data_IF_693099424304
#
_entry.id   IF_693099424304
#
_cell.length_a   1.000
_cell.length_b   1.000
_cell.length_c   1.000
_cell.angle_alpha   90.00
_cell.angle_beta   90.00
_cell.angle_gamma   90.00
#
_symmetry.space_group_name_H-M   'P 1'
#
loop_
_entity.id
_entity.type
_entity.pdbx_description
1 polymer ?
#
# COMPACT_ATOMS: atom_id res chain seq x y z
N UNK A 1 9.32 -16.89 -34.05
CA UNK A 1 10.65 -16.93 -34.30
C UNK A 1 12.03 -16.43 -33.66
N UNK A 2 12.73 -16.56 -32.75
CA UNK A 2 13.44 -15.83 -32.01
C UNK A 2 14.91 -16.41 -32.80
N UNK A 3 15.97 -15.07 -32.54
CA UNK A 3 17.01 -15.49 -32.86
C UNK A 3 18.02 -16.08 -31.72
N UNK A 4 17.57 -16.16 -30.55
CA UNK A 4 18.27 -16.63 -29.28
C UNK A 4 18.21 -18.66 -29.63
N UNK A 5 17.80 -19.34 -30.43
CA UNK A 5 17.82 -20.75 -30.70
C UNK A 5 18.59 -21.09 -31.76
N UNK A 6 18.98 -20.45 -32.66
CA UNK A 6 19.99 -20.52 -33.49
C UNK A 6 21.40 -20.57 -33.57
N UNK A 7 22.08 -20.00 -32.59
CA UNK A 7 23.26 -19.87 -32.28
C UNK A 7 23.81 -21.45 -31.59
N UNK A 8 22.73 -22.30 -30.95
CA UNK A 8 23.23 -23.41 -30.45
C UNK A 8 22.87 -24.73 -31.09
N UNK A 9 22.32 -24.79 -32.88
CA UNK A 9 22.01 -25.66 -33.44
C UNK A 9 23.29 -26.09 -34.27
N UNK A 10 24.25 -25.00 -34.64
CA UNK A 10 25.55 -24.63 -35.68
C UNK A 10 26.42 -26.10 -35.35
N UNK A 11 26.68 -26.79 -34.13
CA UNK A 11 28.01 -27.81 -34.04
C UNK A 11 27.81 -29.12 -33.84
N UNK A 12 26.91 -29.56 -34.38
CA UNK A 12 26.51 -30.54 -34.02
C UNK A 12 25.99 -31.74 -35.51
N UNK A 13 26.87 -30.72 -36.73
CA UNK A 13 27.41 -31.43 -38.27
C UNK A 13 28.54 -31.22 -38.51
N UNK A 14 29.50 -32.09 -38.14
CA UNK A 14 30.51 -32.29 -38.87
C UNK A 14 31.07 -33.80 -38.70
N UNK A 15 30.94 -35.05 -38.75
CA UNK A 15 31.30 -35.85 -38.58
C UNK A 15 32.29 -36.84 -39.59
N UNK A 16 33.15 -37.78 -39.51
CA UNK A 16 33.99 -38.51 -39.87
C UNK A 16 35.40 -37.64 -40.49
N UNK A 17 36.34 -37.81 -39.81
CA UNK A 17 37.66 -38.63 -39.98
C UNK A 17 37.95 -39.08 -38.77
N UNK A 18 38.05 -40.40 -38.57
CA UNK A 18 38.52 -41.34 -37.30
C UNK A 18 40.36 -41.38 -38.00
N UNK A 19 40.61 -40.42 -37.26
CA UNK A 19 42.10 -40.92 -36.29
C UNK A 19 41.93 -40.97 -34.97
N UNK A 20 42.30 -41.59 -34.26
CA UNK A 20 42.34 -41.60 -32.61
C UNK A 20 43.76 -40.39 -32.31
N UNK A 21 43.81 -39.27 -32.89
CA UNK A 21 44.77 -38.69 -32.17
C UNK A 21 43.83 -38.11 -30.82
N UNK A 22 44.82 -39.06 -29.79
CA UNK A 22 44.31 -38.31 -28.45
C UNK A 22 44.35 -36.88 -28.29
N UNK A 23 42.92 -36.40 -28.11
CA UNK A 23 42.68 -35.04 -27.60
C UNK A 23 42.99 -34.83 -26.79
N UNK A 24 44.45 -34.12 -26.42
CA UNK A 24 45.04 -33.59 -25.64
C UNK A 24 43.84 -32.96 -24.51
N UNK A 25 43.49 -33.21 -23.34
CA UNK A 25 42.50 -32.76 -22.45
C UNK A 25 43.30 -32.11 -21.28
N UNK A 26 43.14 -31.06 -20.77
CA UNK A 26 44.16 -30.20 -20.26
C UNK A 26 42.82 -29.45 -19.06
N UNK A 27 42.81 -29.34 -17.81
CA UNK A 27 41.68 -28.85 -17.11
C UNK A 27 42.10 -27.29 -17.26
N UNK A 28 40.89 -26.61 -17.16
CA UNK A 28 40.91 -24.86 -16.88
C UNK A 28 40.88 -25.35 -15.58
N UNK A 29 41.97 -24.41 -14.90
CA UNK A 29 42.47 -24.40 -13.40
C UNK A 29 42.23 -22.58 -13.22
N UNK A 30 41.61 -21.73 -14.12
CA UNK A 30 41.52 -20.11 -14.15
C UNK A 30 40.43 -20.24 -15.17
N UNK A 31 39.88 -19.14 -15.10
CA UNK A 31 38.94 -18.35 -16.09
C UNK A 31 39.55 -17.53 -17.03
N UNK A 32 39.55 -17.56 -18.25
CA UNK A 32 39.78 -17.38 -19.44
C UNK A 32 39.71 -15.30 -19.13
N UNK A 33 40.97 -15.03 -20.10
CA UNK A 33 41.39 -13.39 -20.21
C UNK A 33 39.88 -12.91 -20.85
N UNK A 34 39.46 -11.71 -20.22
CA UNK A 34 38.46 -11.16 -21.01
C UNK A 34 37.16 -11.74 -20.25
N UNK A 35 36.64 -12.65 -19.60
CA UNK A 35 35.59 -12.85 -18.70
C UNK A 35 35.20 -11.92 -17.56
N UNK A 36 34.08 -11.13 -17.75
CA UNK A 36 33.39 -10.21 -16.85
C UNK A 36 32.23 -10.92 -16.56
N UNK A 37 31.89 -10.67 -14.84
CA UNK A 37 30.75 -10.47 -13.87
C UNK A 37 30.89 -9.02 -13.53
N UNK A 38 28.96 -8.47 -13.54
CA UNK A 38 28.84 -7.21 -13.22
C UNK A 38 30.28 -6.28 -13.62
N UNK A 39 30.62 -5.98 -15.19
CA UNK A 39 31.89 -5.69 -14.84
C UNK A 39 33.00 -5.54 -14.23
N UNK A 40 33.62 -6.63 -13.25
CA UNK A 40 34.65 -6.61 -12.86
C UNK A 40 35.41 -7.95 -13.92
N UNK A 41 36.63 -7.39 -14.32
CA UNK A 41 37.20 -9.04 -15.02
C UNK A 41 37.82 -9.97 -13.78
N UNK A 42 37.48 -11.01 -14.22
CA UNK A 42 37.45 -12.24 -13.53
C UNK A 42 38.79 -13.25 -14.30
N UNK A 43 38.90 -12.66 -15.48
CA UNK A 43 40.20 -13.07 -16.40
C UNK A 43 41.25 -13.68 -15.13
N UNK A 44 41.74 -15.29 -15.54
CA UNK A 44 42.99 -15.39 -14.93
C UNK A 44 42.90 -16.10 -13.46
N UNK A 45 41.66 -15.25 -12.78
CA UNK A 45 41.39 -16.07 -11.45
C UNK A 45 40.74 -17.54 -11.42
N UNK A 46 41.28 -18.34 -10.45
CA UNK A 46 40.23 -19.33 -9.61
C UNK A 46 38.98 -19.09 -9.58
N UNK A 47 38.08 -20.19 -9.17
CA UNK A 47 36.33 -20.25 -9.22
C UNK A 47 36.80 -19.69 -7.48
N UNK A 48 37.82 -20.00 -6.68
CA UNK A 48 37.83 -19.54 -5.19
C UNK A 48 38.63 -18.18 -4.89
N UNK A 49 38.85 -17.93 -6.02
CA UNK A 49 39.74 -15.89 -5.85
C UNK A 49 38.12 -15.47 -6.24
N UNK A 50 37.48 -15.50 -7.45
CA UNK A 50 36.52 -15.19 -7.84
C UNK A 50 34.56 -15.00 -6.60
N UNK A 51 35.01 -15.66 -6.05
CA UNK A 51 34.26 -16.07 -5.13
C UNK A 51 34.56 -15.16 -3.74
N UNK A 52 35.73 -15.19 -3.78
CA UNK A 52 35.97 -13.97 -2.32
C UNK A 52 36.11 -12.60 -3.07
N UNK A 53 36.19 -12.00 -4.39
CA UNK A 53 36.31 -10.65 -4.90
C UNK A 53 34.60 -10.54 -4.63
N UNK A 54 33.84 -11.61 -5.08
CA UNK A 54 32.51 -10.70 -5.03
C UNK A 54 31.89 -10.83 -3.79
N UNK A 55 32.28 -11.82 -3.08
CA UNK A 55 32.09 -11.59 -1.23
C UNK A 55 32.68 -10.17 -0.69
N UNK A 56 33.42 -9.89 -1.07
CA UNK A 56 34.09 -8.65 -0.58
C UNK A 56 33.45 -7.36 -1.66
N UNK A 57 33.13 -7.67 -2.67
CA UNK A 57 32.34 -6.05 -3.23
C UNK A 57 30.71 -6.42 -2.46
N UNK A 58 29.89 -7.65 -1.94
CA UNK A 58 29.20 -7.80 -1.57
C UNK A 58 29.14 -6.99 -0.41
N UNK A 59 29.94 -6.80 0.25
CA UNK A 59 30.27 -6.34 2.02
C UNK A 59 29.99 -4.85 1.84
N UNK A 60 31.04 -4.32 0.50
CA UNK A 60 30.44 -2.92 0.35
C UNK A 60 29.48 -2.60 -0.33
N UNK A 61 28.92 -3.05 -1.24
CA UNK A 61 27.58 -2.96 -1.55
C UNK A 61 26.68 -2.98 -0.71
N UNK A 62 26.79 -3.50 0.43
CA UNK A 62 26.00 -4.02 1.26
C UNK A 62 25.32 -3.11 2.35
N UNK A 63 26.02 -1.93 2.07
CA UNK A 63 26.18 -0.44 3.12
C UNK A 63 25.44 0.46 2.26
N UNK A 64 25.28 0.72 1.13
CA UNK A 64 24.63 1.63 0.35
C UNK A 64 23.19 1.68 -0.03
N UNK A 65 22.41 2.50 0.86
CA UNK A 65 21.16 2.68 1.12
C UNK A 65 20.42 2.65 -0.31
N UNK A 66 19.20 2.01 -0.89
CA UNK A 66 18.48 2.33 -1.74
C UNK A 66 17.44 3.35 -1.49
N UNK A 67 17.93 4.63 -1.72
CA UNK A 67 16.79 5.18 -1.68
C UNK A 67 15.32 5.78 -2.56
N UNK A 68 14.60 5.52 -1.74
CA UNK A 68 12.64 5.42 -2.32
C UNK A 68 12.17 6.76 -1.78
N UNK A 69 11.75 7.42 -2.83
CA UNK A 69 11.07 8.70 -3.01
C UNK A 69 9.58 8.48 -2.98
N UNK A 70 8.90 8.71 -2.10
CA UNK A 70 6.96 8.94 -2.09
C UNK A 70 7.06 10.75 -1.71
N UNK A 71 6.19 11.20 -2.75
CA UNK A 71 6.19 12.45 -2.93
C UNK A 71 7.47 13.15 -2.90
N UNK A 72 7.53 14.16 -1.69
CA UNK A 72 8.99 14.66 -1.35
C UNK A 72 9.70 13.90 -0.23
N UNK A 73 9.13 12.97 0.15
CA UNK A 73 9.69 12.06 1.40
C UNK A 73 10.54 11.38 0.49
N UNK A 74 12.26 11.01 1.27
CA UNK A 74 12.92 9.92 0.93
C UNK A 74 12.70 8.82 2.11
N UNK A 75 12.85 7.63 1.51
CA UNK A 75 13.30 6.69 2.73
C UNK A 75 14.19 5.64 2.65
N UNK A 76 15.41 5.50 2.99
CA UNK A 76 16.05 4.55 2.85
C UNK A 76 16.69 3.18 3.00
N UNK A 77 16.48 2.43 2.16
CA UNK A 77 16.10 1.16 2.42
C UNK A 77 17.63 0.39 2.62
N UNK A 78 18.16 -0.68 3.50
CA UNK A 78 19.27 -0.64 3.54
C UNK A 78 19.29 -2.25 3.21
N UNK A 79 19.97 -2.71 1.76
CA UNK A 79 19.67 -3.96 1.83
C UNK A 79 20.08 -5.41 2.50
N UNK A 80 20.45 -4.90 3.85
CA UNK A 80 20.01 -5.60 5.49
C UNK A 80 18.93 -6.29 6.04
N UNK A 81 18.45 -4.73 5.41
CA UNK A 81 16.90 -5.15 5.87
C UNK A 81 15.83 -5.71 4.96
N UNK A 82 16.32 -6.02 4.09
CA UNK A 82 15.33 -7.21 3.24
C UNK A 82 16.21 -8.45 2.52
N UNK A 83 16.99 -8.32 3.57
CA UNK A 83 17.82 -9.64 3.30
C UNK A 83 18.66 -10.12 1.86
N UNK A 84 18.98 -8.97 1.07
CA UNK A 84 19.98 -8.82 -0.24
C UNK A 84 20.85 -9.27 -0.45
N UNK A 85 21.22 -10.50 -0.79
CA UNK A 85 22.45 -11.11 -1.27
C UNK A 85 22.51 -11.08 -2.62
N UNK A 86 24.12 -11.13 -2.93
CA UNK A 86 24.14 -12.33 -4.55
C UNK A 86 24.32 -13.44 -4.05
N UNK A 87 24.07 -14.10 -5.10
CA UNK A 87 23.71 -15.36 -5.05
C UNK A 87 25.07 -16.13 -5.86
N UNK A 88 26.14 -15.93 -5.31
CA UNK A 88 27.29 -15.96 -5.53
C UNK A 88 27.55 -17.46 -6.18
N UNK A 89 26.93 -18.49 -5.26
CA UNK A 89 27.00 -20.13 -5.73
C UNK A 89 26.38 -19.83 -7.32
N UNK A 90 25.35 -19.76 -7.59
CA UNK A 90 25.05 -20.09 -8.90
C UNK A 90 25.69 -19.46 -9.97
N UNK A 91 26.81 -18.01 -9.54
CA UNK A 91 27.50 -17.15 -10.63
C UNK A 91 29.20 -18.39 -10.57
N UNK A 92 29.41 -19.06 -9.67
CA UNK A 92 30.32 -20.02 -9.68
C UNK A 92 29.66 -21.18 -10.46
N UNK A 93 28.86 -21.46 -10.23
CA UNK A 93 28.12 -22.68 -10.75
C UNK A 93 28.21 -22.77 -12.19
N UNK A 94 27.64 -21.42 -13.06
CA UNK A 94 27.59 -20.94 -14.57
C UNK A 94 29.44 -20.44 -14.70
N UNK A 95 30.21 -19.93 -14.29
CA UNK A 95 31.70 -19.67 -14.49
C UNK A 95 31.98 -21.56 -14.38
N UNK A 96 31.78 -22.75 -13.85
CA UNK A 96 31.89 -23.96 -13.76
C UNK A 96 31.50 -24.58 -15.01
N UNK A 97 30.08 -24.05 -14.96
CA UNK A 97 29.47 -24.95 -16.55
C UNK A 97 30.13 -24.74 -17.44
N UNK A 98 30.89 -23.47 -17.31
CA UNK A 98 31.55 -22.73 -19.05
C UNK A 98 32.55 -23.25 -18.77
N UNK A 99 33.63 -23.18 -17.66
CA UNK A 99 35.04 -23.21 -17.84
C UNK A 99 35.69 -24.33 -17.05
N UNK A 100 34.48 -24.92 -16.48
CA UNK A 100 34.98 -26.28 -15.02
C UNK A 100 35.27 -27.64 -16.02
N UNK A 101 36.16 -28.42 -15.43
CA UNK A 101 36.39 -29.83 -16.18
C UNK A 101 37.85 -29.54 -16.91
N UNK A 102 38.44 -30.63 -17.98
CA UNK A 102 39.12 -31.11 -19.39
C UNK A 102 38.52 -30.69 -20.40
N UNK A 103 39.21 -29.69 -21.18
CA UNK A 103 38.73 -29.54 -22.73
C UNK A 103 39.81 -29.46 -23.54
N UNK A 104 39.13 -30.18 -24.64
CA UNK A 104 40.10 -29.64 -25.87
C UNK A 104 40.79 -28.83 -26.18
N UNK A 105 42.12 -28.67 -26.73
CA UNK A 105 43.04 -27.62 -26.97
C UNK A 105 42.33 -26.81 -27.47
N UNK A 106 41.24 -27.22 -28.59
CA UNK A 106 40.97 -26.47 -30.01
C UNK A 106 39.56 -25.38 -29.33
N UNK A 107 38.33 -26.32 -28.44
CA UNK A 107 37.76 -25.89 -27.36
C UNK A 107 38.43 -24.90 -26.49
N UNK A 108 39.49 -25.00 -25.93
CA UNK A 108 40.10 -23.92 -25.32
C UNK A 108 40.59 -22.68 -25.62
N UNK A 109 40.73 -23.06 -27.15
CA UNK A 109 41.54 -21.68 -28.04
C UNK A 109 40.05 -20.83 -28.85
N UNK A 110 38.89 -21.21 -28.40
CA UNK A 110 37.70 -20.83 -29.10
C UNK A 110 37.42 -19.76 -27.78
N UNK A 111 37.20 -20.43 -26.71
CA UNK A 111 36.92 -20.28 -25.31
C UNK A 111 37.44 -19.08 -25.01
N UNK A 112 38.92 -18.77 -25.26
CA UNK A 112 40.10 -18.09 -25.21
C UNK A 112 40.02 -16.52 -26.06
N UNK A 113 39.26 -17.15 -27.41
CA UNK A 113 39.32 -15.79 -28.43
C UNK A 113 37.93 -15.45 -28.34
N UNK A 114 36.59 -16.01 -27.56
CA UNK A 114 36.08 -15.31 -27.67
C UNK A 114 35.67 -14.46 -26.08
N UNK A 115 36.17 -15.32 -24.81
CA UNK A 115 36.38 -13.84 -23.82
C UNK A 115 36.88 -12.88 -24.03
N UNK A 116 38.56 -12.60 -25.09
CA UNK A 116 38.84 -11.59 -25.46
C UNK A 116 37.81 -10.53 -26.15
N UNK A 117 37.20 -11.25 -26.82
CA UNK A 117 36.49 -10.21 -27.64
C UNK A 117 34.93 -9.70 -26.75
N UNK A 118 34.95 -9.84 -25.51
CA UNK A 118 33.58 -9.69 -24.49
C UNK A 118 32.69 -10.53 -24.24
N UNK A 119 32.98 -11.77 -25.23
CA UNK A 119 31.42 -12.15 -25.13
C UNK A 119 30.72 -12.84 -23.86
N UNK A 120 31.32 -12.91 -22.70
CA UNK A 120 31.43 -13.04 -21.69
C UNK A 120 30.82 -12.16 -20.65
N UNK A 121 29.43 -11.80 -20.39
CA UNK A 121 29.15 -10.97 -19.53
C UNK A 121 28.45 -11.55 -18.76
N UNK A 122 28.49 -11.98 -17.13
CA UNK A 122 27.90 -12.07 -16.81
C UNK A 122 27.30 -11.61 -15.26
N UNK A 123 25.84 -11.86 -15.17
CA UNK A 123 24.93 -10.71 -14.45
C UNK A 123 25.06 -11.23 -12.74
N UNK A 124 25.33 -10.85 -11.89
CA UNK A 124 24.97 -11.67 -10.65
C UNK A 124 23.50 -12.09 -10.19
N UNK A 125 22.95 -12.62 -10.01
CA UNK A 125 21.81 -12.98 -9.52
C UNK A 125 21.93 -12.68 -7.91
N UNK A 126 20.35 -11.81 -7.92
CA UNK A 126 20.26 -11.30 -6.16
C UNK A 126 19.09 -12.13 -5.52
N UNK A 127 19.37 -12.67 -4.26
CA UNK A 127 17.94 -13.29 -3.78
C UNK A 127 18.50 -11.97 -2.14
N UNK A 128 16.63 -12.29 -2.30
CA UNK A 128 16.21 -11.26 -1.20
C UNK A 128 14.99 -11.49 -0.65
N UNK A 129 14.37 -11.03 0.66
CA UNK A 129 13.32 -11.67 1.24
C UNK A 129 12.55 -10.72 1.17
N UNK A 130 11.35 -11.68 0.14
CA UNK A 130 9.70 -10.34 -0.52
C UNK A 130 9.17 -10.08 0.54
N UNK A 131 9.10 -10.95 1.90
CA UNK A 131 8.01 -10.19 2.87
C UNK A 131 8.38 -9.39 3.60
N UNK A 132 9.75 -9.28 3.46
CA UNK A 132 10.24 -7.91 4.42
C UNK A 132 10.19 -7.05 3.39
N UNK A 133 10.56 -6.87 1.99
CA UNK A 133 10.09 -5.82 1.13
C UNK A 133 8.33 -5.05 1.39
N UNK A 134 7.97 -6.20 1.42
CA UNK A 134 6.26 -5.83 1.47
C UNK A 134 6.01 -5.56 2.57
N UNK A 135 6.51 -5.50 4.14
CA UNK A 135 6.36 -5.72 5.20
C UNK A 135 6.77 -3.76 5.22
N UNK A 136 8.17 -3.44 4.69
CA UNK A 136 9.30 -2.06 4.66
C UNK A 136 7.73 -0.98 3.59
N UNK A 137 7.76 -1.80 2.67
CA UNK A 137 6.66 -0.74 1.76
C UNK A 137 5.28 -0.56 2.67
N UNK A 138 4.83 -1.84 2.85
CA UNK A 138 3.28 -1.05 3.69
C UNK A 138 3.48 -0.06 4.95
N UNK A 139 4.34 -0.06 5.55
CA UNK A 139 4.74 1.01 6.48
C UNK A 139 4.95 2.27 5.90
N UNK A 140 5.70 2.40 4.80
CA UNK A 140 5.92 3.39 3.92
C UNK A 140 4.68 4.03 3.19
N UNK A 141 4.11 3.36 2.81
CA UNK A 141 2.40 3.50 2.21
C UNK A 141 1.88 4.28 3.52
N UNK A 142 1.56 3.74 4.70
CA UNK A 142 0.63 4.33 5.80
C UNK A 142 1.38 5.81 6.13
N UNK A 143 2.56 6.13 6.01
CA UNK A 143 3.17 7.23 6.49
C UNK A 143 2.87 8.31 5.53
N UNK A 144 2.15 7.84 4.16
CA UNK A 144 1.72 9.04 3.12
C UNK A 144 0.23 9.29 2.84
N UNK A 145 0.00 7.86 3.05
CA UNK A 145 -1.54 7.35 2.57
C UNK A 145 -2.20 9.00 3.27
N UNK A 146 -3.31 9.66 2.76
CA UNK A 146 -4.07 10.19 3.10
C UNK A 146 -5.84 10.27 2.29
N UNK A 147 -6.54 10.30 3.20
CA UNK A 147 -8.12 9.68 2.72
C UNK A 147 -8.90 10.53 2.37
N UNK A 148 -9.34 10.74 0.99
CA UNK A 148 -10.15 12.15 0.23
C UNK A 148 -10.99 12.63 1.59
N UNK A 149 -11.12 13.76 1.40
CA UNK A 149 -12.41 14.92 2.19
C UNK A 149 -13.31 14.82 0.59
N UNK A 150 -14.71 14.41 1.12
CA UNK A 150 -16.06 14.67 0.58
C UNK A 150 -16.32 16.55 0.55
N UNK A 151 -16.31 16.92 -0.34
CA UNK A 151 -17.20 18.40 -0.39
C UNK A 151 -18.57 18.10 0.42
N UNK A 152 -18.74 19.10 1.38
CA UNK A 152 -19.84 19.33 1.99
C UNK A 152 -20.45 20.74 1.87
N UNK A 153 -21.71 20.77 2.55
CA UNK A 153 -22.75 22.11 2.37
C UNK A 153 -22.77 23.04 3.60
N UNK A 154 -22.38 24.16 3.61
CA UNK A 154 -22.29 25.22 4.61
C UNK A 154 -23.85 25.73 4.41
N UNK A 155 -24.51 24.98 4.70
CA UNK A 155 -25.70 25.25 5.28
C UNK A 155 -26.50 26.96 5.43
N UNK A 156 -25.34 27.65 6.51
CA UNK A 156 -25.97 28.92 7.26
C UNK A 156 -25.17 29.76 5.69
N UNK A 157 -24.29 29.92 5.17
CA UNK A 157 -23.82 30.72 4.25
C UNK A 157 -24.07 30.38 2.80
N UNK A 158 -24.72 29.42 3.11
CA UNK A 158 -25.31 28.27 1.59
C UNK A 158 -23.93 28.21 0.39
N UNK A 159 -22.85 28.21 0.63
CA UNK A 159 -21.67 27.38 -0.08
C UNK A 159 -21.08 26.11 0.21
N UNK A 160 -20.53 25.79 -0.18
CA UNK A 160 -19.74 24.52 -0.99
C UNK A 160 -18.71 24.49 -0.08
N UNK A 161 -18.30 23.74 0.73
CA UNK A 161 -16.79 23.62 1.24
C UNK A 161 -16.31 22.65 0.68
N UNK A 162 -14.86 22.45 0.03
CA UNK A 162 -14.71 21.96 -1.43
C UNK A 162 -14.12 20.69 -0.85
N UNK A 163 -14.10 20.01 -1.89
CA UNK A 163 -13.41 18.51 -1.63
C UNK A 163 -12.23 18.56 -1.68
N UNK A 164 -11.70 17.40 -1.32
CA UNK A 164 -9.90 17.29 -1.39
C UNK A 164 -9.95 15.71 -1.86
N UNK A 165 -8.82 15.64 -2.85
CA UNK A 165 -8.21 14.40 -3.15
C UNK A 165 -7.25 14.04 -2.32
N UNK A 166 -7.20 12.65 -1.65
CA UNK A 166 -6.52 11.65 -1.03
C UNK A 166 -5.68 11.16 -2.04
N UNK A 167 -4.56 10.64 -1.26
CA UNK A 167 -3.82 9.66 -2.22
C UNK A 167 -2.96 8.87 -1.46
N UNK A 168 -2.46 7.76 -1.98
CA UNK A 168 -2.13 6.35 -1.58
C UNK A 168 -0.57 6.10 -2.29
N UNK A 169 -0.19 5.07 -2.18
CA UNK A 169 0.88 4.25 -2.94
C UNK A 169 0.52 2.94 -3.72
N UNK A 170 1.02 3.33 -4.95
CA UNK A 170 0.39 1.84 -5.69
C UNK A 170 1.58 0.80 -5.36
N UNK A 171 1.08 -0.01 -4.07
CA UNK A 171 2.20 -1.05 -3.23
C UNK A 171 2.37 -1.72 -4.48
N UNK A 172 2.20 -2.55 -5.23
CA UNK A 172 2.43 -3.81 -5.99
C UNK A 172 3.09 -3.46 -7.03
N UNK A 173 2.85 -2.04 -7.59
CA UNK A 173 3.56 -1.61 -8.68
C UNK A 173 4.63 -1.32 -7.98
N UNK A 174 5.55 -0.24 -6.80
CA UNK A 174 6.29 0.47 -6.63
C UNK A 174 7.43 -0.88 -6.11
N UNK A 175 6.47 -2.00 -5.56
CA UNK A 175 7.51 -3.21 -4.64
C UNK A 175 8.30 -3.77 -6.33
N UNK A 176 7.63 -3.75 -7.54
CA UNK A 176 8.04 -4.13 -8.79
C UNK A 176 8.69 -3.77 -9.29
N UNK A 177 8.98 -2.37 -9.01
CA UNK A 177 9.99 -1.19 -9.17
C UNK A 177 10.90 -1.69 -8.71
N UNK A 178 10.73 -1.40 -7.42
CA UNK A 178 11.98 -1.94 -6.03
C UNK A 178 13.14 -3.39 -6.90
N UNK A 179 11.97 -4.39 -7.13
CA UNK A 179 12.48 -5.60 -7.01
C UNK A 179 13.90 -5.62 -8.72
N UNK A 180 13.07 -4.29 -9.31
CA UNK A 180 14.10 -4.57 -10.60
C UNK A 180 15.16 -3.42 -10.74
N UNK A 181 15.31 -2.27 -9.45
CA UNK A 181 16.36 -1.65 -9.39
C UNK A 181 17.65 -2.61 -8.67
N UNK A 182 16.97 -3.81 -7.41
CA UNK A 182 18.07 -4.76 -6.72
C UNK A 182 18.86 -5.44 -7.75
N UNK A 183 17.63 -5.77 -8.63
CA UNK A 183 18.37 -7.00 -9.55
C UNK A 183 19.37 -6.26 -10.79
N UNK A 184 18.94 -4.98 -11.17
CA UNK A 184 19.70 -3.92 -12.00
C UNK A 184 21.03 -2.98 -11.37
N UNK A 185 21.20 -3.20 -10.01
CA UNK A 185 22.03 -1.92 -9.10
C UNK A 185 22.16 -0.86 -9.47
N UNK A 186 20.76 -0.51 -9.02
CA UNK A 186 20.33 0.89 -9.02
C UNK A 186 20.10 1.20 -7.47
N UNK A 187 20.42 2.32 -7.22
CA UNK A 187 20.42 2.88 -5.80
C UNK A 187 19.25 4.28 -5.48
N UNK A 188 18.52 4.49 -6.12
CA UNK A 188 17.08 5.14 -5.95
C UNK A 188 16.11 4.79 -7.01
N UNK A 189 14.94 4.91 -6.69
CA UNK A 189 13.81 5.41 -7.39
C UNK A 189 12.60 6.35 -6.98
N UNK A 190 11.49 6.35 -7.61
CA UNK A 190 10.47 6.61 -7.40
C UNK A 190 9.25 5.64 -6.87
N UNK A 191 8.50 5.75 -6.19
CA UNK A 191 7.27 4.88 -5.75
C UNK A 191 6.48 5.29 -6.94
N UNK A 192 5.56 4.33 -7.22
CA UNK A 192 4.08 4.76 -7.89
C UNK A 192 2.93 5.37 -7.10
N UNK A 193 2.88 6.37 -7.25
CA UNK A 193 1.46 7.57 -6.32
C UNK A 193 0.18 7.47 -7.33
N UNK A 194 -1.04 7.11 -6.49
CA UNK A 194 -1.90 7.71 -7.24
C UNK A 194 -3.14 8.63 -6.36
N UNK A 195 -3.99 9.27 -7.14
CA UNK A 195 -4.67 10.44 -6.25
C UNK A 195 -6.08 9.46 -5.85
N UNK A 196 -6.56 9.32 -4.73
CA UNK A 196 -7.95 8.80 -4.48
C UNK A 196 -8.66 9.92 -5.15
N UNK A 197 -9.81 10.20 -5.75
CA UNK A 197 -10.77 11.04 -5.72
C UNK A 197 -11.55 10.75 -4.84
N UNK A 198 -12.57 11.90 -3.45
CA UNK A 198 -13.47 12.14 -3.02
C UNK A 198 -15.09 11.73 -3.96
N UNK A 199 -15.54 10.83 -3.33
CA UNK A 199 -16.76 10.32 -3.64
C UNK A 199 -17.94 11.41 -4.42
N UNK A 200 -18.06 12.24 -2.93
CA UNK A 200 -18.43 13.77 -3.66
C UNK A 200 -17.45 14.97 -3.93
N UNK A 201 -17.53 15.26 -5.03
CA UNK A 201 -16.85 16.14 -5.29
C UNK A 201 -17.09 17.63 -5.16
N UNK A 202 -16.37 18.57 -5.44
CA UNK A 202 -16.71 20.24 -5.23
C UNK A 202 -17.68 20.61 -6.27
N UNK A 203 -17.26 19.56 -7.50
CA UNK A 203 -18.02 20.19 -8.90
C UNK A 203 -19.24 19.54 -8.81
N UNK A 204 -20.24 18.25 -7.94
CA UNK A 204 -21.22 17.20 -7.92
C UNK A 204 -21.51 18.62 -7.30
N UNK A 205 -21.32 19.32 -6.30
CA UNK A 205 -22.28 20.30 -5.52
C UNK A 205 -22.42 21.30 -5.99
N UNK A 206 -22.29 21.81 -6.81
CA UNK A 206 -21.94 23.12 -7.40
C UNK A 206 -23.38 23.92 -8.14
N UNK A 207 -23.82 22.57 -8.86
CA UNK A 207 -24.85 22.06 -9.60
C UNK A 207 -26.08 21.92 -8.37
N UNK A 208 -25.99 22.02 -7.67
CA UNK A 208 -27.16 21.32 -5.90
C UNK A 208 -27.85 22.72 -5.94
N UNK A 209 -29.18 22.41 -5.93
CA UNK A 209 -29.99 23.56 -6.16
C UNK A 209 -30.90 23.02 -4.63
N UNK A 210 -30.92 23.61 -3.50
CA UNK A 210 -31.06 23.56 -2.42
C UNK A 210 -32.47 24.37 -1.60
N UNK A 211 -33.83 24.15 -2.40
CA UNK A 211 -34.89 25.26 -2.03
C UNK A 211 -35.70 24.45 -1.55
N UNK A 212 -35.29 23.41 -1.40
CA UNK A 212 -37.22 22.80 -0.33
C UNK A 212 -36.61 21.97 0.93
N UNK A 213 -36.78 22.15 1.60
CA UNK A 213 -37.04 21.02 2.77
C UNK A 213 -37.51 19.84 2.67
N UNK A 214 -37.45 19.05 3.07
CA UNK A 214 -38.82 17.61 2.27
C UNK A 214 -38.84 17.07 3.68
N UNK A 215 -38.30 16.83 4.86
CA UNK A 215 -38.40 16.95 6.29
C UNK A 215 -37.32 17.01 7.42
N UNK A 216 -38.11 17.41 8.40
CA UNK A 216 -37.64 18.12 9.66
C UNK A 216 -38.06 17.94 10.94
N UNK A 217 -37.36 17.68 12.22
CA UNK A 217 -37.51 17.16 13.10
C UNK A 217 -36.81 17.66 14.23
N UNK A 218 -37.52 17.91 15.37
CA UNK A 218 -36.39 18.83 16.71
C UNK A 218 -36.56 18.21 18.33
N UNK A 219 -35.80 18.43 19.01
CA UNK A 219 -35.33 17.58 19.93
C UNK A 219 -34.98 18.23 20.62
N UNK A 220 -35.16 18.74 22.04
CA UNK A 220 -34.70 20.27 23.46
C UNK A 220 -33.59 19.25 24.20
N UNK A 221 -33.07 19.56 24.85
CA UNK A 221 -31.51 19.09 25.60
C UNK A 221 -31.24 20.47 26.42
N UNK A 222 -31.18 20.06 27.95
CA UNK A 222 -30.20 21.32 28.90
C UNK A 222 -28.85 21.06 28.87
N UNK A 223 -28.61 22.70 28.37
CA UNK A 223 -27.00 22.57 28.16
C UNK A 223 -26.46 23.33 29.52
N UNK A 224 -26.87 23.50 30.96
CA UNK A 224 -25.53 23.90 31.89
C UNK A 224 -26.12 23.12 33.08
N UNK A 225 -25.10 22.92 34.27
CA UNK A 225 -25.06 22.09 35.25
C UNK A 225 -24.73 20.75 35.05
N UNK A 226 -24.91 20.65 35.28
CA UNK A 226 -24.68 18.38 35.28
C UNK A 226 -24.87 18.41 34.02
N UNK A 227 -26.14 18.94 32.95
CA UNK A 227 -25.85 18.50 31.54
C UNK A 227 -25.23 19.05 30.70
N UNK A 228 -23.88 20.00 31.22
CA UNK A 228 -23.05 20.57 30.40
C UNK A 228 -22.19 19.36 29.48
N UNK A 229 -21.48 18.56 30.11
CA UNK A 229 -21.09 17.51 29.38
C UNK A 229 -21.84 16.51 27.91
N UNK A 230 -22.93 16.24 28.57
CA UNK A 230 -24.11 16.08 27.30
C UNK A 230 -24.05 16.91 26.06
N UNK A 231 -24.43 18.27 26.76
CA UNK A 231 -24.45 19.14 25.55
C UNK A 231 -23.74 19.64 24.58
N UNK A 232 -22.07 19.28 25.45
CA UNK A 232 -21.17 19.75 24.15
C UNK A 232 -20.97 17.93 23.58
N UNK A 233 -21.22 17.13 24.02
CA UNK A 233 -21.28 15.76 23.16
C UNK A 233 -22.27 16.28 21.78
N UNK A 234 -23.66 16.68 22.55
CA UNK A 234 -24.70 16.93 21.40
C UNK A 234 -24.50 17.84 19.64
N UNK A 235 -23.35 18.85 20.63
CA UNK A 235 -22.67 19.59 19.84
C UNK A 235 -21.53 18.89 18.98
N UNK A 236 -20.65 18.58 19.25
CA UNK A 236 -20.06 17.62 18.74
C UNK A 236 -19.90 16.79 17.92
N UNK A 237 -21.09 15.85 18.01
CA UNK A 237 -21.85 15.05 17.17
C UNK A 237 -22.57 15.18 16.07
N UNK A 238 -23.57 16.73 16.16
CA UNK A 238 -24.51 17.57 15.32
C UNK A 238 -23.20 18.09 14.60
N UNK A 239 -22.23 18.60 14.77
CA UNK A 239 -21.40 19.34 13.90
C UNK A 239 -20.69 18.64 12.79
N UNK A 240 -19.92 17.03 13.15
CA UNK A 240 -19.62 15.96 12.57
C UNK A 240 -20.78 15.84 11.46
N UNK A 241 -22.42 15.90 11.74
CA UNK A 241 -23.59 15.42 10.92
C UNK A 241 -23.72 16.65 9.35
N UNK A 242 -23.49 17.71 10.15
CA UNK A 242 -23.80 19.04 9.55
C UNK A 242 -23.30 19.06 8.03
N UNK A 243 -23.79 19.40 7.01
CA UNK A 243 -23.26 19.42 5.76
C UNK A 243 -23.15 18.20 4.67
N UNK A 244 -23.60 17.00 5.81
CA UNK A 244 -23.91 15.83 4.83
C UNK A 244 -23.98 15.95 3.62
N UNK A 245 -24.04 15.09 2.55
CA UNK A 245 -24.68 15.02 1.37
C UNK A 245 -25.02 13.90 1.10
N UNK A 246 -26.15 13.18 1.00
CA UNK A 246 -26.54 11.55 0.65
C UNK A 246 -26.67 11.33 -1.04
N UNK A 247 -26.02 10.78 -1.72
CA UNK A 247 -26.60 11.08 -3.10
C UNK A 247 -27.57 10.01 -3.49
N UNK A 248 -28.01 9.81 -4.53
CA UNK A 248 -29.44 8.99 -4.72
C UNK A 248 -28.58 7.27 -4.76
N UNK A 249 -29.64 6.77 -4.06
CA UNK A 249 -29.36 5.55 -3.85
C UNK A 249 -28.03 4.70 -3.42
N UNK A 250 -27.59 5.87 -2.46
CA UNK A 250 -26.77 5.67 -1.59
C UNK A 250 -26.50 5.34 0.22
N UNK A 251 -26.38 4.75 0.59
CA UNK A 251 -26.33 4.98 2.27
C UNK A 251 -25.41 5.94 3.06
N UNK A 252 -26.33 5.96 4.19
CA UNK A 252 -25.78 6.61 5.13
C UNK A 252 -25.50 5.84 6.30
N UNK A 253 -24.68 5.80 6.76
CA UNK A 253 -24.21 5.33 8.02
C UNK A 253 -23.98 6.16 9.06
N UNK A 254 -24.81 6.17 10.46
CA UNK A 254 -24.55 7.40 11.73
C UNK A 254 -22.82 7.24 12.39
N UNK A 255 -22.50 5.76 12.49
CA UNK A 255 -21.76 5.65 13.08
C UNK A 255 -20.43 5.64 12.27
N UNK A 256 -20.18 5.89 10.82
CA UNK A 256 -19.04 6.06 9.88
C UNK A 256 -19.15 7.64 9.66
N UNK A 257 -20.26 8.27 10.37
CA UNK A 257 -19.49 9.56 9.52
C UNK A 257 -19.66 10.36 11.22
N UNK A 258 -19.85 10.02 12.34
CA UNK A 258 -19.35 10.64 13.81
C UNK A 258 -17.92 9.81 13.85
N UNK A 259 -17.62 8.65 13.90
CA UNK A 259 -16.69 8.10 14.27
C UNK A 259 -16.62 7.30 15.63
N UNK A 260 -15.55 6.85 16.40
CA UNK A 260 -15.41 6.64 17.59
C UNK A 260 -15.56 7.63 18.66
N UNK A 261 -16.27 7.16 19.54
CA UNK A 261 -17.00 8.14 20.20
C UNK A 261 -15.57 8.01 21.81
N UNK A 262 -14.70 8.67 21.61
CA UNK A 262 -14.02 8.90 22.22
C UNK A 262 -13.25 10.23 22.06
N UNK A 263 -12.50 10.64 23.68
CA UNK A 263 -12.17 12.09 24.06
C UNK A 263 -10.88 12.64 23.70
N UNK A 264 -10.17 11.94 22.33
CA UNK A 264 -9.19 12.43 21.49
C UNK A 264 -10.37 12.54 20.11
N UNK A 265 -11.86 12.16 20.29
CA UNK A 265 -12.59 12.69 19.50
C UNK A 265 -13.51 14.16 19.70
N UNK A 266 -13.29 14.60 20.78
CA UNK A 266 -13.88 15.98 21.34
C UNK A 266 -15.46 15.64 22.23
N UNK A 267 -15.19 14.00 22.76
CA UNK A 267 -16.43 13.32 23.40
C UNK A 267 -16.22 14.15 25.32
N UNK A 268 -16.68 14.01 25.94
CA UNK A 268 -16.83 14.12 27.35
C UNK A 268 -17.49 12.97 28.16
N UNK A 269 -17.47 12.60 28.80
CA UNK A 269 -18.50 11.55 29.93
C UNK A 269 -19.29 12.55 30.02
N UNK A 270 -20.36 11.46 29.86
CA UNK A 270 -21.84 12.07 29.79
C UNK A 270 -22.81 10.64 30.58
N UNK A 271 -24.09 11.32 31.18
CA UNK A 271 -24.83 9.91 31.34
C UNK A 271 -25.16 9.27 29.72
N UNK A 272 -25.44 7.75 29.94
CA UNK A 272 -25.59 6.97 28.51
C UNK A 272 -26.81 6.02 29.22
N UNK A 273 -27.32 5.72 28.16
CA UNK A 273 -28.22 4.22 28.88
C UNK A 273 -27.72 3.02 28.23
N UNK A 274 -27.01 2.35 29.52
CA UNK A 274 -26.75 1.20 28.99
C UNK A 274 -27.77 0.03 29.45
N UNK A 275 -28.39 -0.92 28.75
CA UNK A 275 -28.97 -1.76 29.57
C UNK A 275 -30.34 -1.43 30.37
N UNK A 276 -30.67 -0.16 29.73
CA UNK A 276 -31.97 0.22 30.35
C UNK A 276 -31.36 1.05 31.77
N UNK A 277 -30.17 1.20 32.53
CA UNK A 277 -29.83 1.97 33.23
C UNK A 277 -28.99 3.20 32.60
N UNK A 278 -29.17 3.88 33.93
CA UNK A 278 -28.26 4.90 33.69
C UNK A 278 -26.72 5.27 34.02
N UNK A 279 -25.67 5.24 33.20
CA UNK A 279 -24.49 5.20 33.88
C UNK A 279 -23.63 6.60 33.11
N UNK A 280 -22.30 6.67 33.91
CA UNK A 280 -21.24 7.61 32.77
C UNK A 280 -20.69 7.19 32.12
N UNK A 281 -20.44 7.47 30.57
CA UNK A 281 -20.28 7.00 29.66
C UNK A 281 -19.99 8.17 28.52
N UNK A 282 -18.71 7.71 27.79
CA UNK A 282 -17.83 8.66 26.72
C UNK A 282 -18.94 8.92 25.64
N UNK A 283 -19.56 9.82 24.93
CA UNK A 283 -20.39 10.19 24.20
C UNK A 283 -21.96 10.72 24.90
N UNK A 284 -22.31 10.41 25.37
CA UNK A 284 -23.50 10.60 26.17
C UNK A 284 -24.29 11.24 25.09
N UNK A 285 -25.49 11.19 24.94
CA UNK A 285 -26.33 11.90 24.11
C UNK A 285 -26.64 11.61 22.37
N UNK A 286 -25.62 10.52 22.36
CA UNK A 286 -25.89 10.21 20.74
C UNK A 286 -27.12 9.57 20.30
N UNK A 287 -27.47 8.97 20.98
CA UNK A 287 -29.09 8.36 20.67
C UNK A 287 -30.03 9.33 20.85
N UNK A 288 -30.12 10.27 21.24
CA UNK A 288 -30.92 11.58 20.50
C UNK A 288 -30.71 11.87 19.58
N UNK A 289 -29.61 12.27 18.67
CA UNK A 289 -29.27 13.01 18.10
C UNK A 289 -29.81 11.88 16.90
N UNK A 290 -29.14 10.29 17.07
CA UNK A 290 -29.55 9.56 16.02
C UNK A 290 -31.23 9.53 16.16
N UNK A 291 -31.96 9.56 16.98
CA UNK A 291 -33.87 9.76 17.14
C UNK A 291 -33.98 10.94 16.32
N UNK A 292 -33.48 11.94 16.61
CA UNK A 292 -33.86 13.30 15.86
C UNK A 292 -33.83 13.20 14.47
N UNK A 293 -32.39 12.30 14.13
CA UNK A 293 -32.43 12.35 12.49
C UNK A 293 -33.39 11.20 11.77
N UNK A 294 -33.61 10.16 12.46
CA UNK A 294 -34.23 8.75 12.45
C UNK A 294 -36.04 9.65 11.74
N UNK A 295 -36.31 10.70 12.86
CA UNK A 295 -38.03 11.24 12.82
C UNK A 295 -37.74 12.08 11.18
N UNK A 296 -36.75 13.17 11.18
CA UNK A 296 -36.37 14.02 10.44
C UNK A 296 -36.18 13.32 8.44
N UNK A 297 -35.64 12.16 8.46
CA UNK A 297 -35.14 11.39 7.76
C UNK A 297 -36.88 10.72 7.25
N UNK A 298 -37.26 10.13 8.52
CA UNK A 298 -38.81 8.90 8.01
C UNK A 298 -39.75 10.60 7.49
N UNK A 299 -40.26 11.75 7.89
CA UNK A 299 -40.55 12.75 7.27
C UNK A 299 -40.21 13.24 5.71
N UNK A 300 -38.80 13.24 5.49
CA UNK A 300 -38.23 13.05 4.07
C UNK A 300 -38.88 11.93 3.56
N UNK A 301 -39.07 10.84 3.52
CA UNK A 301 -39.64 9.90 2.75
C UNK A 301 -38.47 8.82 2.46
N UNK A 302 -37.09 9.18 3.10
CA UNK A 302 -35.93 8.49 2.99
C UNK A 302 -36.20 7.14 3.63
N UNK A 303 -35.44 6.00 3.03
CA UNK A 303 -35.48 4.55 3.37
C UNK A 303 -35.32 4.38 4.51
N UNK A 304 -35.40 3.90 5.63
CA UNK A 304 -34.71 3.51 6.88
C UNK A 304 -34.11 2.09 6.50
N UNK A 305 -33.12 1.99 6.22
CA UNK A 305 -32.36 0.47 5.76
C UNK A 305 -31.88 -0.13 7.61
N UNK A 306 -31.57 0.45 8.12
CA UNK A 306 -31.25 -0.45 9.43
C UNK A 306 -31.83 1.12 10.61
N UNK A 307 -32.75 0.46 11.91
CA UNK A 307 -33.02 1.82 12.93
C UNK A 307 -33.53 0.44 13.93
N UNK A 308 -33.12 1.07 15.06
CA UNK A 308 -33.34 0.04 16.03
C UNK A 308 -33.99 0.49 17.27
N UNK A 309 -35.46 0.74 17.31
CA UNK A 309 -35.61 1.36 18.60
C UNK A 309 -35.09 0.63 19.82
N UNK A 310 -35.21 2.00 20.96
CA UNK A 310 -35.14 1.35 22.74
C UNK A 310 -35.95 0.37 22.96
N UNK A 311 -35.28 -0.16 24.17
CA UNK A 311 -36.49 -1.32 24.94
C UNK A 311 -37.19 -0.27 25.52
N UNK A 312 -36.83 0.67 26.10
CA UNK A 312 -37.68 1.82 26.50
C UNK A 312 -38.08 3.15 26.59
N UNK A 313 -39.32 3.88 26.50
CA UNK A 313 -39.17 5.40 25.92
C UNK A 313 -38.03 6.54 25.86
N UNK A 314 -38.03 7.23 25.09
CA UNK A 314 -37.07 8.46 25.35
C UNK A 314 -37.70 9.38 25.77
N UNK A 315 -37.57 10.03 27.00
CA UNK A 315 -38.37 11.28 27.00
C UNK A 315 -38.35 12.42 25.96
N UNK A 316 -36.95 12.10 25.44
CA UNK A 316 -36.94 13.53 24.44
C UNK A 316 -37.25 13.37 23.00
N UNK A 317 -37.83 12.02 22.59
CA UNK A 317 -38.33 12.27 21.10
C UNK A 317 -40.01 11.72 21.65
N UNK A 318 -41.26 11.82 20.50
CA UNK A 318 -42.12 10.73 20.22
C UNK A 318 -42.18 9.46 19.87
N UNK A 319 -43.34 8.50 20.61
CA UNK A 319 -43.19 7.36 20.73
C UNK A 319 -42.82 6.73 19.00
N UNK A 320 -42.03 5.97 19.03
CA UNK A 320 -42.03 5.63 17.26
C UNK A 320 -41.36 6.11 16.59
N UNK A 321 -40.86 7.09 17.05
CA UNK A 321 -39.44 7.87 16.30
C UNK A 321 -37.95 7.87 16.24
N UNK A 322 -38.15 7.13 17.72
CA UNK A 322 -36.84 7.07 18.13
C UNK A 322 -35.92 5.47 17.58
N UNK A 323 -34.61 6.13 17.59
CA UNK A 323 -33.11 5.17 17.30
C UNK A 323 -32.19 5.40 18.26
N UNK A 324 -31.77 3.38 18.48
CA UNK A 324 -30.75 3.08 19.17
C UNK A 324 -29.26 3.49 18.28
N UNK A 325 -28.51 4.07 18.96
CA UNK A 325 -27.00 3.82 18.35
C UNK A 325 -25.73 3.25 19.20
N UNK A 326 -24.91 2.63 18.87
CA UNK A 326 -23.66 2.32 19.97
C UNK A 326 -22.91 1.77 18.81
N UNK A 327 -21.26 2.90 18.88
CA UNK A 327 -20.19 2.68 18.41
C UNK A 327 -19.75 1.51 18.41
N UNK A 328 -19.13 0.31 17.51
CA UNK A 328 -19.52 0.37 16.28
C UNK A 328 -20.90 -0.70 15.55
N UNK A 329 -21.10 -1.22 17.25
CA UNK A 329 -22.19 -2.70 17.13
C UNK A 329 -23.84 -2.32 16.47
N UNK A 330 -24.07 -1.42 17.02
CA UNK A 330 -25.51 -0.36 16.68
C UNK A 330 -25.67 0.54 15.86
N UNK A 331 -26.03 0.53 14.60
CA UNK A 331 -25.88 1.71 13.72
C UNK A 331 -27.62 2.55 13.56
N UNK A 332 -27.67 3.49 12.83
CA UNK A 332 -28.39 4.05 12.12
C UNK A 332 -28.15 4.10 10.88
N UNK A 333 -29.00 3.05 9.96
CA UNK A 333 -28.26 2.93 8.12
C UNK A 333 -29.71 3.85 7.62
N UNK A 334 -29.73 4.64 6.95
CA UNK A 334 -30.39 5.26 5.71
C UNK A 334 -30.30 5.14 4.26
N UNK A 335 -31.31 5.22 3.53
CA UNK A 335 -30.79 5.65 1.84
C UNK A 335 -31.49 6.30 1.40
N UNK A 336 -30.98 7.37 0.14
CA UNK A 336 -31.87 8.24 -0.19
C UNK A 336 -32.11 7.86 -1.74
#
# INVERSE_FOLDING_TARGET
>A
MNLRSIVLSLVMLASLAATSTVVKKAPLTTIPQGVRVNGIDVGGMTFAQVESVLASRMKKQGQEVITVTLGEKKFPVKPSQIGLKIDIASVIEELKSHFGGTYSLWRRGVLKKWAKRGYYVLHTPVIYNRSEIHRIFSEMQKGVESPPKNARLDLINRKVLPSENGQSMDLAGSIARFERIIQNGGDAMKARMYKIVPRISSQALKDLSLKTVLGWYETSFPSWGKWANRAHNLKVGGARLTGTVLLPGKDFSFNDTLGPRSAKMGYRVAPVIALGETVDGMGGGMCQIASTLFAASFFAGLDIIHGKPHSQPSHYIDLGLDATVFYPSVDLVLRN
#
